data_IF_656226488586
#
_entry.id   IF_656226488586
#
_cell.length_a   1.000
_cell.length_b   1.000
_cell.length_c   1.000
_cell.angle_alpha   90.00
_cell.angle_beta   90.00
_cell.angle_gamma   90.00
#
_symmetry.space_group_name_H-M   'P 1'
#
loop_
_entity.id
_entity.type
_entity.pdbx_description
1 polymer ?
#
# COMPACT_ATOMS: atom_id res chain seq x y z
N UNK A 1 10.48 -2.69 -25.08
CA UNK A 1 10.31 -3.75 -24.76
C UNK A 1 9.46 -3.31 -23.25
N UNK A 2 9.66 -2.14 -22.67
CA UNK A 2 8.95 -2.11 -21.09
C UNK A 2 7.28 -1.11 -22.15
N UNK A 3 6.89 -1.00 -23.17
CA UNK A 3 5.87 -1.07 -24.02
C UNK A 3 4.79 -2.38 -24.07
N UNK A 4 5.34 -3.24 -23.88
CA UNK A 4 5.15 -4.87 -23.95
C UNK A 4 4.25 -5.27 -22.96
N UNK A 5 5.05 -4.98 -21.54
CA UNK A 5 4.62 -5.06 -20.02
C UNK A 5 3.56 -3.92 -20.12
N UNK A 6 3.80 -2.92 -20.68
CA UNK A 6 2.39 -1.67 -20.86
C UNK A 6 1.38 -1.81 -21.46
N UNK A 7 1.12 -2.53 -22.27
CA UNK A 7 0.23 -3.26 -23.24
C UNK A 7 -1.02 -4.13 -22.60
N UNK A 8 -0.38 -4.46 -21.04
CA UNK A 8 -1.89 -4.89 -20.35
C UNK A 8 -2.14 -3.89 -20.32
N UNK A 9 -3.75 -3.69 -20.62
CA UNK A 9 -4.72 -2.85 -20.53
C UNK A 9 -4.69 -2.04 -19.14
N UNK A 10 -4.16 -2.87 -18.02
CA UNK A 10 -4.05 -2.98 -16.38
C UNK A 10 -2.97 -1.84 -15.97
N UNK A 11 -1.83 -1.96 -16.49
CA UNK A 11 -0.84 -1.14 -16.26
C UNK A 11 -1.08 0.36 -16.97
N UNK A 12 -1.45 0.39 -18.03
CA UNK A 12 -1.72 1.78 -18.90
C UNK A 12 -3.20 2.49 -17.56
N UNK A 13 -3.97 1.91 -17.55
CA UNK A 13 -5.12 2.56 -15.88
C UNK A 13 -3.88 2.99 -14.99
N UNK A 14 -2.97 2.22 -14.42
CA UNK A 14 -2.18 2.53 -13.32
C UNK A 14 -1.36 3.49 -13.71
N UNK A 15 -0.28 3.72 -14.85
CA UNK A 15 -0.17 4.95 -15.56
C UNK A 15 -1.13 6.06 -15.17
N UNK A 16 -2.25 6.02 -15.55
CA UNK A 16 -2.91 7.32 -15.41
C UNK A 16 -3.28 7.84 -14.55
N UNK A 17 -3.09 7.12 -13.40
CA UNK A 17 -3.56 7.37 -12.34
C UNK A 17 -2.14 7.77 -11.53
N UNK A 18 -0.54 8.11 -12.10
CA UNK A 18 0.49 8.33 -11.75
C UNK A 18 0.30 10.03 -12.22
N UNK A 19 0.37 11.11 -11.24
CA UNK A 19 0.74 11.93 -11.76
C UNK A 19 1.71 12.75 -12.51
N UNK A 20 1.77 13.54 -13.42
CA UNK A 20 3.11 13.77 -14.11
C UNK A 20 3.73 14.38 -13.60
N UNK A 21 3.79 15.24 -12.48
CA UNK A 21 4.27 15.63 -11.09
C UNK A 21 5.36 14.58 -10.36
N UNK A 22 5.32 13.30 -10.37
CA UNK A 22 5.67 12.05 -9.86
C UNK A 22 7.14 12.03 -10.37
N UNK A 23 7.58 12.08 -11.88
CA UNK A 23 8.24 12.16 -12.87
C UNK A 23 9.35 13.33 -13.00
N UNK A 24 8.95 14.39 -11.98
CA UNK A 24 9.83 15.24 -11.96
C UNK A 24 10.74 15.22 -10.52
N UNK A 25 9.61 14.59 -9.58
CA UNK A 25 10.58 14.55 -7.80
C UNK A 25 11.12 13.04 -8.26
N UNK A 26 11.18 12.14 -8.94
CA UNK A 26 12.23 10.59 -9.22
C UNK A 26 13.10 10.66 -10.36
N UNK A 27 14.05 10.58 -9.73
CA UNK A 27 15.11 10.66 -11.17
C UNK A 27 14.80 9.40 -12.05
N UNK A 28 15.06 9.47 -13.49
CA UNK A 28 14.85 8.90 -14.28
C UNK A 28 15.64 7.58 -13.80
N UNK A 29 16.82 7.54 -13.51
CA UNK A 29 17.59 6.57 -13.36
C UNK A 29 16.90 5.69 -12.08
N UNK A 30 16.61 5.96 -11.08
CA UNK A 30 15.78 5.38 -10.30
C UNK A 30 14.35 4.54 -11.14
N UNK A 31 13.61 5.49 -11.52
CA UNK A 31 12.56 4.59 -12.08
C UNK A 31 12.91 3.34 -13.16
N UNK A 32 13.47 3.48 -13.99
CA UNK A 32 14.49 2.38 -14.79
C UNK A 32 14.98 1.56 -14.04
N UNK A 33 15.87 1.72 -13.06
CA UNK A 33 16.14 0.60 -11.57
C UNK A 33 15.10 -0.17 -10.90
N UNK A 34 14.03 0.46 -10.50
CA UNK A 34 13.21 -0.25 -9.84
C UNK A 34 12.21 -0.79 -10.82
N UNK A 35 11.97 -0.18 -12.14
CA UNK A 35 11.10 -0.68 -12.93
C UNK A 35 11.78 -2.20 -13.88
N UNK A 36 12.99 -2.24 -13.82
CA UNK A 36 13.84 -3.15 -14.17
C UNK A 36 14.01 -4.46 -13.11
N UNK A 37 13.64 -3.94 -11.74
CA UNK A 37 13.54 -4.58 -10.68
C UNK A 37 12.14 -5.54 -10.44
N UNK A 38 11.24 -4.77 -10.92
CA UNK A 38 9.90 -5.34 -10.47
C UNK A 38 9.91 -6.34 -11.99
N UNK A 39 10.57 -5.79 -12.87
CA UNK A 39 9.85 -6.69 -14.05
C UNK A 39 11.15 -7.90 -13.78
N UNK A 40 12.31 -8.10 -13.39
CA UNK A 40 13.48 -9.04 -13.05
C UNK A 40 12.44 -10.19 -12.46
N UNK A 41 11.50 -9.76 -11.19
CA UNK A 41 11.10 -10.62 -10.13
C UNK A 41 9.68 -11.04 -10.76
N UNK A 42 8.68 -10.33 -11.26
CA UNK A 42 7.73 -10.67 -12.09
C UNK A 42 8.04 -12.07 -13.07
N UNK A 43 9.30 -12.28 -14.10
CA UNK A 43 9.78 -13.39 -14.51
C UNK A 43 10.32 -14.80 -13.53
N UNK A 44 10.20 -14.24 -12.32
CA UNK A 44 11.22 -15.16 -11.50
C UNK A 44 10.19 -16.24 -10.40
N UNK A 45 9.71 -17.63 -11.33
CA UNK A 45 8.28 -17.97 -10.45
C UNK A 45 9.41 -18.53 -9.30
N UNK A 46 11.03 -18.79 -8.73
CA UNK A 46 11.47 -19.68 -7.64
C UNK A 46 11.67 -18.12 -6.65
N UNK A 47 11.39 -17.57 -7.36
CA UNK A 47 11.47 -15.96 -6.53
C UNK A 47 9.86 -15.29 -5.55
N UNK A 48 9.38 -15.68 -6.87
CA UNK A 48 7.69 -15.96 -6.48
C UNK A 48 7.00 -16.69 -5.14
N UNK A 49 7.31 -17.69 -5.93
CA UNK A 49 6.78 -18.96 -4.60
C UNK A 49 7.95 -19.19 -3.04
N UNK A 50 9.30 -17.98 -3.06
CA UNK A 50 9.40 -18.01 -2.01
C UNK A 50 8.56 -16.92 -1.58
N UNK A 51 8.27 -15.98 -1.69
CA UNK A 51 8.12 -14.39 -1.53
C UNK A 51 6.40 -14.94 -0.85
N UNK A 52 6.06 -15.60 -1.54
CA UNK A 52 4.37 -16.27 -0.58
C UNK A 52 4.59 -16.92 -0.11
N UNK A 53 5.18 -18.04 -0.35
CA UNK A 53 5.95 -18.55 1.24
C UNK A 53 6.00 -17.92 2.64
N UNK A 54 6.88 -17.15 2.16
CA UNK A 54 7.34 -16.26 3.55
C UNK A 54 6.35 -15.01 3.87
N UNK A 55 5.07 -14.23 2.80
CA UNK A 55 4.08 -13.90 3.32
C UNK A 55 3.13 -14.51 4.04
N UNK A 56 3.26 -16.26 3.54
CA UNK A 56 1.85 -17.11 3.80
C UNK A 56 2.43 -17.39 5.96
N UNK A 57 3.63 -17.55 5.30
CA UNK A 57 4.04 -17.74 7.44
C UNK A 57 3.83 -16.65 8.43
N UNK A 58 4.15 -15.08 7.56
CA UNK A 58 4.06 -13.92 8.75
C UNK A 58 2.56 -13.90 8.72
N UNK A 59 1.61 -14.15 7.34
CA UNK A 59 -0.08 -13.90 7.92
C UNK A 59 -0.68 -14.62 8.89
N UNK A 60 -0.22 -16.41 9.10
CA UNK A 60 -0.18 -17.14 9.94
C UNK A 60 -0.53 -16.88 11.26
N UNK A 61 1.37 -16.34 11.19
CA UNK A 61 1.41 -15.75 12.84
C UNK A 61 0.42 -14.53 13.06
N UNK A 62 0.45 -13.51 12.13
CA UNK A 62 -0.07 -12.23 12.92
C UNK A 62 -1.81 -12.47 12.80
N UNK A 63 -2.75 -13.83 12.60
CA UNK A 63 -3.65 -14.34 12.96
C UNK A 63 -4.61 -12.98 11.94
N UNK A 64 -4.56 -12.45 11.22
CA UNK A 64 -5.28 -11.10 10.92
C UNK A 64 -6.58 -11.39 10.17
N UNK A 65 -6.76 -12.39 10.19
CA UNK A 65 -8.04 -13.19 8.96
C UNK A 65 -7.92 -12.87 7.27
N UNK A 66 -6.75 -12.84 6.85
CA UNK A 66 -5.92 -13.11 5.99
C UNK A 66 -5.43 -14.33 5.93
N UNK A 67 -5.48 -15.00 4.47
CA UNK A 67 -4.94 -16.05 4.09
C UNK A 67 -4.61 -16.25 2.70
N UNK A 68 -3.01 -16.73 2.66
CA UNK A 68 -2.58 -16.77 0.97
C UNK A 68 -3.85 -18.08 0.08
N UNK A 69 -4.27 -18.24 -0.70
CA UNK A 69 -4.50 -19.42 -1.09
C UNK A 69 -5.16 -18.70 -2.60
N UNK A 70 -5.53 -19.96 -3.47
CA UNK A 70 -6.38 -19.91 -4.75
C UNK A 70 -7.50 -19.71 -4.27
N UNK A 71 -7.73 -18.39 -5.32
CA UNK A 71 -9.15 -17.97 -5.36
C UNK A 71 -10.57 -18.78 -5.61
N UNK A 72 -10.35 -19.96 -5.92
CA UNK A 72 -10.90 -21.02 -7.03
C UNK A 72 -12.55 -21.61 -6.48
N UNK A 73 -13.30 -21.60 -6.68
CA UNK A 73 -14.64 -22.17 -6.73
C UNK A 73 -15.83 -21.10 -6.26
N UNK A 74 -16.78 -21.68 -6.08
CA UNK A 74 -18.07 -20.71 -5.31
C UNK A 74 -17.40 -19.48 -4.44
N UNK A 75 -18.14 -17.83 -5.15
CA UNK A 75 -17.89 -16.77 -4.54
C UNK A 75 -18.69 -16.67 -3.20
N UNK A 76 -18.52 -16.92 -2.04
CA UNK A 76 -19.38 -16.10 -0.95
C UNK A 76 -19.48 -15.11 -1.16
N UNK A 77 -20.54 -14.21 -1.27
CA UNK A 77 -20.45 -12.09 -1.91
C UNK A 77 -20.04 -12.01 0.09
N UNK A 78 -18.91 -11.33 -0.21
CA UNK A 78 -18.23 -10.90 1.42
C UNK A 78 -19.43 -9.98 1.45
N UNK A 79 -19.24 -9.36 2.56
CA UNK A 79 -19.92 -8.05 2.70
C UNK A 79 -18.54 -6.95 2.76
N UNK A 80 -19.03 -6.04 1.75
CA UNK A 80 -17.71 -5.17 1.03
C UNK A 80 -17.08 -4.78 2.62
N UNK A 81 -17.77 -4.30 3.96
CA UNK A 81 -17.13 -3.20 4.66
C UNK A 81 -15.66 -4.71 5.01
N UNK A 82 -16.39 -6.44 5.71
CA UNK A 82 -15.56 -6.91 6.20
C UNK A 82 -14.07 -7.36 5.39
N UNK A 83 -15.03 -7.03 3.71
CA UNK A 83 -13.43 -7.31 2.86
C UNK A 83 -12.59 -6.21 2.94
N UNK A 84 -12.95 -4.97 2.96
CA UNK A 84 -12.27 -3.78 2.63
C UNK A 84 -11.63 -3.55 4.30
N UNK A 85 -11.69 -3.96 5.22
CA UNK A 85 -11.24 -4.27 6.79
C UNK A 85 -10.15 -4.65 6.38
N UNK A 86 -10.52 -6.37 5.41
CA UNK A 86 -9.56 -7.45 5.42
C UNK A 86 -8.08 -6.97 4.90
N UNK A 87 -8.52 -5.80 3.76
CA UNK A 87 -7.40 -5.74 2.71
C UNK A 87 -6.97 -4.30 3.52
N UNK A 88 -7.16 -3.43 4.31
CA UNK A 88 -6.56 -2.39 5.04
C UNK A 88 -5.44 -3.47 6.07
N UNK A 89 -6.31 -4.71 6.94
CA UNK A 89 -5.23 -5.11 7.90
C UNK A 89 -4.15 -5.28 7.04
N UNK A 90 -4.45 -6.18 5.66
CA UNK A 90 -3.06 -6.81 4.67
C UNK A 90 -2.24 -5.65 4.51
N UNK A 91 -2.74 -4.55 4.04
CA UNK A 91 -2.08 -3.53 3.74
C UNK A 91 -0.77 -2.96 4.91
N UNK A 92 -1.38 -2.90 6.11
CA UNK A 92 -0.37 -2.10 7.26
C UNK A 92 0.60 -3.32 7.41
N UNK A 93 -0.01 -5.01 7.71
CA UNK A 93 1.03 -5.60 8.18
C UNK A 93 2.28 -5.83 7.12
N UNK A 94 1.57 -5.57 5.38
CA UNK A 94 2.76 -5.63 4.69
C UNK A 94 4.07 -4.30 4.84
N UNK A 95 3.11 -3.10 4.90
CA UNK A 95 3.80 -2.23 5.81
C UNK A 95 5.03 -2.49 6.98
N UNK A 96 4.38 -2.96 8.28
CA UNK A 96 4.69 -3.10 9.27
C UNK A 96 5.55 -4.13 9.61
N UNK A 97 5.52 -5.04 8.59
CA UNK A 97 6.22 -6.62 8.77
C UNK A 97 7.64 -6.31 7.57
N UNK A 98 8.68 -7.11 8.42
CA UNK A 98 9.75 -7.27 7.52
C UNK A 98 9.49 -8.57 6.54
N UNK A 99 9.11 -7.95 5.43
CA UNK A 99 8.96 -9.31 4.16
C UNK A 99 8.89 -8.85 3.17
N UNK A 100 8.36 -9.79 1.82
CA UNK A 100 8.40 -9.15 0.65
C UNK A 100 6.85 -8.68 0.99
N UNK A 101 6.68 -7.67 -0.30
CA UNK A 101 5.35 -6.76 -0.45
C UNK A 101 4.74 -7.64 -2.01
N UNK A 102 3.95 -8.74 -1.66
CA UNK A 102 3.03 -8.94 -2.61
C UNK A 102 2.06 -7.95 -3.27
N UNK A 103 2.34 -7.14 -4.31
CA UNK A 103 1.69 -5.65 -4.74
C UNK A 103 0.17 -5.85 -5.05
N UNK A 104 -0.14 -6.80 -5.74
CA UNK A 104 -1.38 -7.45 -6.46
C UNK A 104 -2.60 -8.01 -5.59
N UNK A 105 -3.22 -6.57 -5.10
CA UNK A 105 -4.60 -6.63 -4.19
C UNK A 105 -5.55 -6.30 -4.95
N UNK A 106 -5.77 -6.32 -5.82
CA UNK A 106 -6.73 -5.93 -7.01
C UNK A 106 -7.81 -7.05 -6.17
N UNK A 107 -9.01 -6.95 -6.61
CA UNK A 107 -10.47 -6.73 -5.98
C UNK A 107 -10.62 -8.94 -6.30
N UNK A 108 -9.79 -9.03 -8.13
CA UNK A 108 -10.28 -10.51 -8.33
C UNK A 108 -9.66 -11.37 -7.76
N UNK A 109 -8.70 -11.10 -6.40
CA UNK A 109 -7.68 -11.76 -5.81
C UNK A 109 -7.72 -11.54 -4.53
N UNK A 110 -9.34 -11.81 -3.74
CA UNK A 110 -9.80 -12.05 -2.78
C UNK A 110 -11.66 -12.74 -2.55
N UNK A 111 -11.31 -13.48 -1.95
CA UNK A 111 -12.74 -14.42 -1.50
C UNK A 111 -13.07 -14.71 0.10
N UNK A 112 -13.96 -14.84 0.38
CA UNK A 112 -14.74 -15.12 1.66
C UNK A 112 -14.68 -16.33 1.96
N UNK A 113 -14.16 -16.65 3.15
CA UNK A 113 -14.38 -17.88 3.54
C UNK A 113 -14.54 -18.47 4.80
N UNK A 114 -15.57 -18.63 5.31
CA UNK A 114 -15.82 -18.52 6.53
C UNK A 114 -15.56 -17.45 7.29
N UNK A 115 -14.79 -17.77 8.36
CA UNK A 115 -13.94 -16.73 9.41
C UNK A 115 -13.11 -16.04 8.89
N UNK A 116 -12.52 -16.23 7.34
CA UNK A 116 -11.00 -15.88 7.29
C UNK A 116 -11.23 -15.40 5.44
N UNK A 117 -10.66 -14.33 4.68
CA UNK A 117 -10.38 -14.05 3.80
C UNK A 117 -9.41 -14.51 2.69
N UNK A 118 -9.87 -15.45 2.20
CA UNK A 118 -8.42 -15.93 1.00
C UNK A 118 -7.65 -14.90 -0.07
N UNK A 119 -6.58 -14.78 -0.49
CA UNK A 119 -5.62 -13.73 -1.26
C UNK A 119 -5.22 -14.70 -1.69
N UNK A 120 -5.16 -14.52 -3.27
CA UNK A 120 -4.76 -15.04 -4.72
C UNK A 120 -3.57 -14.18 -4.97
N UNK A 121 -2.29 -13.49 -4.79
CA UNK A 121 -1.87 -12.55 -5.25
C UNK A 121 -1.00 -12.77 -6.46
N UNK A 122 -1.14 -11.92 -6.84
CA UNK A 122 -0.06 -11.93 -8.39
C UNK A 122 1.18 -11.79 -8.22
N UNK A 123 2.32 -12.29 -9.44
CA UNK A 123 3.48 -12.60 -9.57
C UNK A 123 4.54 -11.02 -8.71
N UNK A 124 3.30 -9.79 -8.74
CA UNK A 124 4.49 -8.38 -8.88
C UNK A 124 4.58 -8.79 -6.99
N UNK A 125 5.70 -8.17 -6.94
CA UNK A 125 6.46 -8.11 -5.77
C UNK A 125 7.74 -7.22 -5.55
N UNK A 126 7.80 -6.77 -4.34
CA UNK A 126 9.13 -6.08 -3.89
C UNK A 126 9.31 -5.97 -2.69
N UNK A 127 10.94 -5.48 -2.17
CA UNK A 127 11.05 -5.56 -1.16
C UNK A 127 11.75 -4.15 -0.85
N UNK A 128 10.61 -3.62 0.04
CA UNK A 128 11.33 -2.09 0.19
C UNK A 128 12.84 -1.95 1.11
N UNK A 129 13.83 -1.05 0.66
CA UNK A 129 14.83 -0.86 1.33
C UNK A 129 14.53 -0.87 3.17
N UNK A 130 15.42 -1.48 3.92
CA UNK A 130 15.16 -1.31 5.27
C UNK A 130 14.85 0.02 5.36
N UNK A 131 15.64 1.04 5.35
CA UNK A 131 15.51 2.65 5.73
C UNK A 131 14.48 2.94 5.62
N UNK A 132 14.04 2.69 3.97
CA UNK A 132 12.23 3.26 3.83
C UNK A 132 11.27 2.36 4.08
N UNK A 133 11.25 1.25 4.65
CA UNK A 133 10.52 0.99 5.53
C UNK A 133 10.82 1.32 6.59
N UNK A 134 11.76 1.11 7.27
CA UNK A 134 11.50 2.01 9.09
C UNK A 134 11.24 3.54 8.72
N UNK A 135 11.65 4.42 8.57
CA UNK A 135 10.82 5.37 8.03
C UNK A 135 9.21 5.76 7.83
N UNK A 136 8.98 4.44 6.72
CA UNK A 136 7.60 4.29 6.71
C UNK A 136 6.35 3.47 7.93
N UNK A 137 7.59 3.25 8.61
CA UNK A 137 6.66 2.70 10.18
C UNK A 137 6.69 3.53 10.86
N UNK A 138 7.55 4.37 11.01
CA UNK A 138 7.68 5.60 11.79
C UNK A 138 6.87 6.70 11.44
N UNK A 139 6.74 6.85 10.30
CA UNK A 139 5.66 7.35 9.76
C UNK A 139 4.28 7.17 10.32
N UNK A 140 4.04 5.92 9.92
CA UNK A 140 2.32 5.27 10.38
C UNK A 140 2.01 5.16 12.20
N UNK A 141 3.38 5.10 12.21
CA UNK A 141 3.41 5.06 14.06
C UNK A 141 3.03 6.73 14.91
N UNK A 142 3.87 7.11 14.13
CA UNK A 142 3.56 8.42 14.71
C UNK A 142 2.54 9.22 14.12
N UNK A 143 2.03 9.18 13.31
CA UNK A 143 0.48 9.22 13.00
C UNK A 143 -0.84 8.62 14.10
N UNK A 144 -0.68 7.32 13.87
CA UNK A 144 -1.75 6.53 14.26
C UNK A 144 -1.79 6.61 15.89
N UNK A 145 -0.36 6.92 16.44
CA UNK A 145 -0.05 6.65 17.76
C UNK A 145 -0.42 8.16 18.60
N UNK A 146 -0.64 9.47 17.82
CA UNK A 146 -0.71 10.76 18.44
C UNK A 146 0.49 11.52 18.70
N UNK A 147 1.88 10.80 17.97
CA UNK A 147 2.73 10.72 18.60
C UNK A 147 3.25 11.63 17.37
N UNK A 148 3.31 13.19 17.40
CA UNK A 148 3.77 14.29 16.17
C UNK A 148 5.52 14.54 16.16
N UNK A 149 6.45 14.54 17.01
CA UNK A 149 7.80 14.71 17.01
C UNK A 149 8.24 13.29 16.03
N UNK A 150 7.45 11.98 16.35
CA UNK A 150 8.29 11.11 15.66
C UNK A 150 7.69 10.76 14.11
N UNK A 151 5.98 11.22 14.31
CA UNK A 151 5.63 11.42 12.71
C UNK A 151 6.75 12.47 11.70
N UNK A 152 6.88 13.67 12.49
CA UNK A 152 7.69 14.53 11.54
C UNK A 152 9.48 13.98 11.55
N UNK A 153 10.11 13.38 12.56
CA UNK A 153 11.09 12.77 12.09
C UNK A 153 11.24 11.81 11.04
N UNK A 154 10.22 10.84 10.66
CA UNK A 154 9.87 10.02 9.71
C UNK A 154 9.51 10.60 8.27
N UNK A 155 8.71 11.74 8.63
CA UNK A 155 8.87 13.12 7.13
C UNK A 155 10.24 12.97 6.52
N UNK A 156 10.54 13.38 7.33
CA UNK A 156 12.17 14.47 7.47
C UNK A 156 13.07 13.36 6.96
N UNK A 157 12.91 11.80 7.31
CA UNK A 157 13.64 10.85 6.65
C UNK A 157 13.39 10.30 5.74
N UNK A 158 12.26 10.38 4.98
CA UNK A 158 11.80 9.98 3.35
C UNK A 158 11.59 11.00 3.36
N UNK A 159 12.40 12.54 3.07
CA UNK A 159 12.31 13.93 2.62
C UNK A 159 10.95 14.07 2.16
N UNK A 160 9.89 14.13 2.78
CA UNK A 160 8.63 14.29 2.93
C UNK A 160 8.30 15.31 3.88
N UNK A 161 9.29 15.96 4.22
CA UNK A 161 8.88 17.59 5.13
C UNK A 161 8.32 18.78 4.31
N UNK A 162 8.78 18.86 2.67
CA UNK A 162 7.73 19.65 1.83
C UNK A 162 6.53 19.12 1.67
N UNK A 163 5.91 18.11 1.93
CA UNK A 163 4.34 17.56 1.94
C UNK A 163 3.91 17.09 2.89
N UNK A 164 4.40 17.44 4.32
CA UNK A 164 3.63 17.45 5.37
C UNK A 164 1.94 17.48 5.73
N UNK A 165 1.59 19.25 5.17
CA UNK A 165 -0.09 18.93 4.98
C UNK A 165 -0.58 18.06 4.17
N UNK A 166 -0.01 17.25 3.21
CA UNK A 166 -0.84 16.60 2.40
C UNK A 166 -0.64 15.34 2.83
N UNK A 167 0.49 14.87 3.49
CA UNK A 167 0.37 13.46 4.36
C UNK A 167 -0.31 13.13 5.26
N UNK A 168 -0.76 14.89 6.17
CA UNK A 168 -1.59 14.90 7.07
C UNK A 168 -3.22 14.39 6.77
N UNK A 169 -3.46 15.09 5.91
CA UNK A 169 -4.89 15.37 4.93
C UNK A 169 -5.29 14.10 4.55
N UNK A 170 -4.46 13.14 4.20
CA UNK A 170 -4.15 11.67 2.84
C UNK A 170 -4.07 10.64 4.34
N UNK A 171 -3.78 11.06 5.40
CA UNK A 171 -3.63 10.42 6.60
C UNK A 171 -5.08 10.17 7.34
N UNK A 172 -6.01 11.77 6.87
CA UNK A 172 -7.43 12.02 7.57
C UNK A 172 -7.48 12.48 8.76
N UNK A 173 -8.46 13.44 9.26
CA UNK A 173 -8.89 14.11 10.26
C UNK A 173 -9.76 13.84 10.91
N UNK A 174 -9.73 13.19 12.66
CA UNK A 174 -10.36 12.60 13.39
C UNK A 174 -9.59 11.13 13.69
N UNK A 175 -10.66 10.18 14.35
CA UNK A 175 -10.44 9.16 14.78
C UNK A 175 -10.18 7.80 13.76
N UNK A 176 -10.42 8.45 12.75
CA UNK A 176 -10.60 7.37 11.22
C UNK A 176 -10.96 6.14 11.39
N UNK A 177 -12.01 6.07 12.23
CA UNK A 177 -12.74 4.98 12.30
C UNK A 177 -14.20 4.99 11.64
N UNK A 178 -13.95 6.01 10.09
CA UNK A 178 -14.79 6.19 9.26
C UNK A 178 -14.51 7.03 8.21
N UNK A 179 -13.37 6.27 7.38
CA UNK A 179 -12.94 6.76 6.06
C UNK A 179 -13.29 6.14 4.66
N UNK A 180 -13.64 7.11 4.11
CA UNK A 180 -14.04 6.82 2.45
C UNK A 180 -12.51 7.01 1.74
N UNK A 181 -12.79 5.94 0.59
CA UNK A 181 -11.66 6.00 -0.52
C UNK A 181 -12.22 6.37 -1.30
N UNK A 182 -11.22 7.51 -2.74
CA UNK A 182 -11.74 8.10 -3.67
C UNK A 182 -10.64 7.99 -4.55
N UNK A 183 -10.08 7.08 -5.17
CA UNK A 183 -8.92 7.19 -6.61
C UNK A 183 -8.84 8.63 -6.96
N UNK A 184 -10.06 9.52 -7.39
CA UNK A 184 -9.31 10.56 -7.68
C UNK A 184 -9.03 11.26 -6.57
N UNK A 185 -9.71 11.78 -5.34
CA UNK A 185 -8.96 12.38 -4.37
C UNK A 185 -7.24 11.93 -3.90
N UNK A 186 -7.32 10.47 -3.67
CA UNK A 186 -5.78 10.03 -3.69
C UNK A 186 -4.39 10.79 -5.26
N UNK A 187 -5.41 10.22 -5.93
CA UNK A 187 -4.03 10.70 -7.42
C UNK A 187 -4.32 12.34 -7.45
N UNK A 188 -5.24 13.26 -6.83
CA UNK A 188 -5.06 14.79 -5.93
C UNK A 188 -4.09 15.10 -5.49
N UNK A 189 -4.36 14.25 -3.92
CA UNK A 189 -3.51 14.55 -3.06
C UNK A 189 -1.97 14.22 -3.44
N UNK A 190 -2.06 13.36 -4.14
CA UNK A 190 -0.48 12.67 -4.33
C UNK A 190 0.50 13.70 -5.20
N UNK A 191 -0.65 14.60 -5.96
CA UNK A 191 0.36 15.63 -7.29
C UNK A 191 0.33 16.54 -6.16
N UNK A 192 -0.40 17.13 -5.12
CA UNK A 192 0.24 18.17 -4.31
C UNK A 192 1.15 17.87 -3.52
N UNK A 193 1.42 16.66 -3.38
CA UNK A 193 2.52 16.37 -2.83
C UNK A 193 4.12 16.29 -3.44
N UNK A 194 3.59 15.63 -4.53
CA UNK A 194 4.92 15.91 -6.11
C UNK A 194 4.77 16.96 -5.77
N UNK A 195 4.01 18.26 -6.30
CA UNK A 195 4.19 19.64 -6.52
C UNK A 195 5.24 20.60 -5.37
N UNK A 196 5.23 19.80 -4.01
CA UNK A 196 5.61 20.33 -2.88
C UNK A 196 7.12 20.49 -3.17
N UNK A 197 6.82 18.93 -3.25
CA UNK A 197 8.55 18.26 -3.13
C UNK A 197 9.50 18.77 -4.68
N UNK A 198 8.75 18.69 -5.92
CA UNK A 198 9.36 19.58 -6.85
C UNK A 198 9.72 21.12 -6.55
N UNK A 199 8.92 21.71 -6.33
CA UNK A 199 9.18 23.21 -6.07
C UNK A 199 10.29 23.42 -5.25
N UNK A 200 10.40 22.28 -4.15
CA UNK A 200 11.29 22.52 -2.78
C UNK A 200 13.18 22.17 -3.86
N UNK A 201 12.96 21.12 -4.66
CA UNK A 201 14.28 20.87 -5.10
C UNK A 201 14.65 19.26 -4.75
N UNK A 202 13.77 18.64 -3.74
CA UNK A 202 13.70 17.43 -3.29
C UNK A 202 13.56 16.25 -3.90
N UNK A 203 14.05 15.27 -3.53
CA UNK A 203 14.09 14.02 -4.39
C UNK A 203 13.40 12.95 -3.64
N UNK A 204 12.35 12.18 -4.30
CA UNK A 204 11.81 11.17 -3.43
C UNK A 204 12.76 9.88 -3.34
N UNK A 205 12.14 9.48 -2.39
CA UNK A 205 13.18 7.56 -2.15
C UNK A 205 13.00 6.75 -3.54
N UNK A 206 13.61 5.86 -3.88
CA UNK A 206 13.07 4.79 -5.36
C UNK A 206 12.19 4.38 -4.93
N UNK A 207 11.76 3.90 -3.66
CA UNK A 207 11.01 2.41 -3.37
C UNK A 207 9.18 3.31 -3.55
N UNK A 208 9.44 4.70 -3.55
CA UNK A 208 8.03 5.85 -3.25
C UNK A 208 7.28 5.07 -5.17
N UNK A 209 8.04 4.71 -6.07
CA UNK A 209 7.15 4.27 -6.93
C UNK A 209 6.50 2.91 -6.86
N UNK A 210 7.35 1.61 -6.19
CA UNK A 210 6.62 0.84 -5.55
C UNK A 210 5.46 0.70 -4.66
N UNK A 211 5.70 1.85 -3.49
CA UNK A 211 4.44 2.33 -2.60
C UNK A 211 3.06 2.50 -3.52
N UNK A 212 3.28 3.65 -4.42
CA UNK A 212 2.91 4.23 -5.36
C UNK A 212 1.84 3.44 -5.85
N UNK A 213 2.13 2.41 -6.60
CA UNK A 213 1.90 1.10 -7.29
C UNK A 213 0.59 0.59 -6.73
N UNK A 214 1.23 0.20 -4.90
CA UNK A 214 0.41 -0.97 -4.46
C UNK A 214 -0.67 -0.12 -3.86
N UNK A 215 -0.45 1.61 -3.63
CA UNK A 215 -1.37 2.06 -3.18
C UNK A 215 -2.73 2.60 -3.93
N UNK A 216 -2.48 2.44 -5.32
CA UNK A 216 -3.34 2.45 -6.38
C UNK A 216 -4.14 1.63 -6.51
N UNK A 217 -3.89 0.20 -6.28
CA UNK A 217 -4.68 -1.05 -6.39
C UNK A 217 -5.28 -1.46 -4.97
N UNK A 218 -4.97 -0.78 -4.04
CA UNK A 218 -5.47 -0.49 -2.61
C UNK A 218 -6.76 0.32 -3.13
N UNK A 219 -6.50 1.02 -3.23
CA UNK A 219 -7.72 2.73 -3.31
C UNK A 219 -8.94 2.22 -4.51
N UNK A 220 -8.37 1.65 -6.16
CA UNK A 220 -9.25 1.09 -6.51
C UNK A 220 -9.96 -0.02 -5.73
N UNK A 221 -9.74 -0.81 -5.44
CA UNK A 221 -10.18 -1.90 -4.72
C UNK A 221 -11.16 -1.58 -3.86
N UNK A 222 -10.55 -0.07 -2.85
CA UNK A 222 -11.76 0.08 -1.88
C UNK A 222 -12.70 0.73 -2.40
N UNK A 223 -12.65 1.54 -3.50
CA UNK A 223 -13.36 2.22 -4.11
C UNK A 223 -14.54 1.04 -4.81
N UNK A 224 -13.99 0.15 -5.54
CA UNK A 224 -14.63 -0.60 -6.33
C UNK A 224 -15.98 -1.57 -5.52
N UNK A 225 -15.77 -1.70 -3.76
CA UNK A 225 -16.69 -2.06 -3.16
C UNK A 225 -17.64 -1.21 -2.26
N UNK A 226 -17.74 -0.10 -2.70
CA UNK A 226 -18.27 0.94 -2.08
C UNK A 226 -17.71 2.14 -1.60
N UNK A 227 -16.05 2.64 -1.22
CA UNK A 227 -15.57 2.70 -0.83
C UNK A 227 -15.82 3.74 0.32
N UNK A 228 -16.20 2.99 1.28
CA UNK A 228 -16.55 2.76 2.49
C UNK A 228 -17.65 2.81 3.34
N UNK A 229 -17.85 3.56 4.64
CA UNK A 229 -16.61 4.41 5.46
C UNK A 229 -15.96 2.53 5.74
N UNK A 230 -14.83 3.09 6.06
CA UNK A 230 -13.52 1.87 6.79
C UNK A 230 -13.27 2.56 8.21
N UNK A 231 -12.86 1.57 8.93
CA UNK A 231 -12.37 1.27 10.56
C UNK A 231 -10.86 1.65 9.94
N UNK A 232 -9.59 2.75 9.94
CA UNK A 232 -8.54 2.41 9.37
C UNK A 232 -7.81 2.73 10.53
N UNK A 233 -7.88 2.85 11.51
CA UNK A 233 -7.37 2.71 13.07
C UNK A 233 -6.83 1.20 13.28
N UNK A 234 -8.04 0.37 13.62
CA UNK A 234 -8.47 -0.79 14.11
C UNK A 234 -7.76 -1.54 12.83
N UNK A 235 -7.83 -1.47 11.50
CA UNK A 235 -7.28 -1.84 10.59
C UNK A 235 -5.21 -2.20 11.00
N UNK A 236 -4.90 -0.50 11.26
CA UNK A 236 -3.88 -0.58 11.63
C UNK A 236 -3.39 -0.80 13.42
N UNK A 237 -4.04 -0.90 14.10
CA UNK A 237 -3.64 -1.69 15.61
C UNK A 237 -3.79 -3.09 15.78
N UNK A 238 -4.51 -3.77 14.29
CA UNK A 238 -4.97 -5.14 14.38
C UNK A 238 -3.52 -5.72 13.76
N UNK A 239 -2.62 -4.86 12.89
CA UNK A 239 -1.72 -5.64 11.54
C UNK A 239 -0.46 -5.29 12.62
N UNK A 240 -0.69 -4.32 14.08
CA UNK A 240 0.36 -4.25 14.44
C UNK A 240 0.61 -4.92 15.88
N UNK A 241 -0.58 -6.01 15.95
CA UNK A 241 -0.55 -7.00 16.62
C UNK A 241 -0.86 -6.20 18.20
N UNK A 242 -1.15 -5.42 18.22
CA UNK A 242 -1.75 -4.33 19.68
C UNK A 242 -3.29 -3.63 19.37
N UNK A 243 -3.73 -3.98 21.04
CA UNK A 243 -5.15 -3.61 20.97
C UNK A 243 -5.32 -1.96 20.52
N UNK A 244 -6.95 -2.07 20.21
CA UNK A 244 -6.85 -0.64 19.52
C UNK A 244 -6.69 0.88 20.79
N UNK A 245 -6.24 1.53 21.02
CA UNK A 245 -5.88 2.32 22.18
C UNK A 245 -7.33 3.24 22.01
N UNK A 246 -7.92 3.01 23.11
CA UNK A 246 -8.81 4.03 22.88
C UNK A 246 -9.13 5.33 23.28
N UNK A 247 -9.09 6.18 22.28
CA UNK A 247 -9.05 7.85 22.03
C UNK A 247 -9.46 8.20 23.29
N UNK A 248 -8.30 8.90 23.43
CA UNK A 248 -8.13 10.10 24.94
C UNK A 248 -9.25 11.59 24.24
#
# INVERSE_FOLDING_TARGET
>A
MFKRLLKGTEFSQLLDMVSPAFFDVLPPRELWRQGREIQRRYGDDALYMRCLSERADLLDRAGIGVRIGSVGGPQQVADPQARGQALLRLYFHQVLDSGPVLMDVRRERFIARGDHTLWDPGKMSIRFEPEFQAALREMYAGFYRDDDDRFMAALDSLNLRCAEKTFRNQFGAGDQRAVTFSVKEFVGTFHEAFLACRDRGDTLHRNFMGLGIYLAFLYDHLESIGGGPFDVRAAYFAAAGEPLAEAA
#
